data_IF_493253474981
#
_entry.id   IF_493253474981
#
_cell.length_a   1.000
_cell.length_b   1.000
_cell.length_c   1.000
_cell.angle_alpha   90.00
_cell.angle_beta   90.00
_cell.angle_gamma   90.00
#
_symmetry.space_group_name_H-M   'P 1'
#
loop_
_entity.id
_entity.type
_entity.pdbx_description
1 polymer ?
#
# COMPACT_ATOMS: atom_id res chain seq x y z
N UNK A 1 -20.40 -19.62 -26.58
CA UNK A 1 -19.39 -19.33 -27.83
C UNK A 1 -18.91 -17.82 -27.41
N UNK A 2 -18.21 -17.45 -26.77
CA UNK A 2 -17.57 -16.07 -27.07
C UNK A 2 -16.30 -16.05 -28.30
N UNK A 3 -15.84 -15.92 -28.96
CA UNK A 3 -14.91 -15.89 -29.81
C UNK A 3 -13.62 -14.96 -29.16
N UNK A 4 -12.42 -15.79 -28.54
CA UNK A 4 -11.50 -15.34 -28.09
C UNK A 4 -10.42 -14.14 -29.02
N UNK A 5 -10.43 -12.79 -28.93
CA UNK A 5 -9.73 -12.09 -29.60
C UNK A 5 -8.54 -12.28 -29.31
N UNK A 6 -7.86 -12.56 -29.86
CA UNK A 6 -6.69 -13.11 -30.15
C UNK A 6 -5.62 -11.51 -30.06
N UNK A 7 -5.48 -10.86 -28.97
CA UNK A 7 -5.00 -9.46 -29.33
C UNK A 7 -3.21 -9.86 -29.57
N UNK A 8 -2.76 -10.39 -30.56
CA UNK A 8 -1.66 -9.71 -31.06
C UNK A 8 -1.50 -8.77 -31.09
N UNK A 9 -0.67 -7.94 -30.67
CA UNK A 9 0.07 -6.77 -30.44
C UNK A 9 0.83 -6.85 -31.50
N UNK A 10 1.13 -6.27 -32.80
CA UNK A 10 2.53 -6.52 -33.58
C UNK A 10 3.38 -5.46 -33.05
N UNK A 11 4.36 -6.14 -32.01
CA UNK A 11 5.40 -5.28 -31.25
C UNK A 11 6.25 -4.27 -32.41
N UNK A 12 5.40 -2.56 -33.06
CA UNK A 12 6.14 -2.53 -33.90
C UNK A 12 7.29 -1.46 -33.26
N UNK A 13 8.53 -1.72 -34.17
CA UNK A 13 10.03 -1.32 -33.95
C UNK A 13 9.82 0.04 -33.74
N UNK A 14 11.18 1.03 -32.50
CA UNK A 14 11.00 1.97 -32.39
C UNK A 14 11.01 2.74 -33.36
N UNK A 15 11.48 2.56 -34.70
CA UNK A 15 12.25 3.08 -35.98
C UNK A 15 10.68 3.31 -36.75
N UNK A 16 9.88 2.31 -37.02
CA UNK A 16 8.56 2.49 -37.87
C UNK A 16 7.49 3.55 -36.69
N UNK A 17 7.60 3.29 -35.58
CA UNK A 17 7.08 4.80 -34.25
C UNK A 17 7.47 6.33 -34.78
N UNK A 18 8.87 6.20 -35.04
CA UNK A 18 9.14 7.55 -34.96
C UNK A 18 9.38 8.13 -36.64
N UNK A 19 9.13 6.80 -37.39
CA UNK A 19 8.93 7.23 -39.00
C UNK A 19 7.74 8.10 -38.74
N UNK A 20 6.43 7.54 -38.73
CA UNK A 20 5.47 8.15 -38.23
C UNK A 20 5.26 9.53 -37.58
N UNK A 21 5.96 9.51 -36.30
CA UNK A 21 5.48 11.00 -35.49
C UNK A 21 6.27 11.89 -35.86
N UNK A 22 7.22 11.87 -36.92
CA UNK A 22 8.16 12.77 -37.93
C UNK A 22 7.40 12.93 -39.32
N UNK A 23 6.39 12.25 -39.55
CA UNK A 23 5.74 12.47 -40.93
C UNK A 23 3.95 13.34 -40.62
N UNK A 24 3.23 12.73 -39.28
CA UNK A 24 2.82 13.25 -38.92
C UNK A 24 2.91 14.49 -38.14
N UNK A 25 4.04 14.98 -37.93
CA UNK A 25 4.25 16.64 -37.66
C UNK A 25 5.16 17.16 -38.73
N UNK A 26 5.33 16.69 -39.52
CA UNK A 26 5.32 17.13 -41.14
C UNK A 26 4.15 17.75 -41.81
N UNK A 27 3.13 17.45 -41.74
CA UNK A 27 1.91 17.60 -41.80
C UNK A 27 1.13 18.91 -41.11
N UNK A 28 1.78 18.86 -40.02
CA UNK A 28 1.23 20.13 -39.20
C UNK A 28 1.79 21.26 -38.93
N UNK A 29 0.61 22.38 -38.98
CA UNK A 29 1.66 23.76 -39.00
C UNK A 29 2.43 24.50 -37.82
N UNK A 30 2.49 23.31 -36.67
CA UNK A 30 4.04 23.52 -35.58
C UNK A 30 4.41 22.46 -36.12
N UNK A 31 4.44 22.09 -37.58
CA UNK A 31 5.70 20.61 -37.11
C UNK A 31 7.03 20.80 -36.88
N UNK A 32 7.93 22.13 -37.53
CA UNK A 32 9.33 22.34 -37.24
C UNK A 32 9.45 21.96 -35.76
N UNK A 33 8.75 22.70 -35.14
CA UNK A 33 9.15 22.70 -33.32
C UNK A 33 8.74 21.00 -32.57
N UNK A 34 7.81 20.20 -33.50
CA UNK A 34 7.71 18.95 -32.76
C UNK A 34 8.42 18.22 -32.93
N UNK A 35 9.25 18.55 -34.79
CA UNK A 35 10.40 17.73 -34.90
C UNK A 35 11.45 17.76 -34.45
N UNK A 36 11.97 19.01 -33.98
CA UNK A 36 13.31 19.20 -33.19
C UNK A 36 12.71 18.55 -32.09
N UNK A 37 12.07 18.52 -31.53
CA UNK A 37 11.14 18.24 -29.75
C UNK A 37 11.70 16.03 -30.27
N UNK A 38 11.01 15.63 -31.03
CA UNK A 38 11.51 14.57 -31.70
C UNK A 38 12.73 14.26 -31.67
N UNK A 39 13.47 14.75 -32.45
CA UNK A 39 15.09 14.33 -32.54
C UNK A 39 15.53 14.50 -30.63
N UNK A 40 15.80 16.02 -30.53
CA UNK A 40 15.71 15.30 -28.86
C UNK A 40 15.75 14.54 -27.95
N UNK A 41 14.13 13.83 -28.05
CA UNK A 41 13.49 13.18 -27.39
C UNK A 41 14.65 12.12 -28.26
N UNK A 42 14.65 11.54 -29.39
CA UNK A 42 15.58 10.38 -30.14
C UNK A 42 17.01 10.37 -29.13
N UNK A 43 17.59 11.43 -29.46
CA UNK A 43 18.87 11.45 -28.75
C UNK A 43 19.24 10.83 -27.32
N UNK A 44 18.18 11.64 -26.62
CA UNK A 44 18.07 11.18 -25.30
C UNK A 44 18.00 9.84 -24.98
N UNK A 45 17.19 9.02 -25.75
CA UNK A 45 16.86 7.96 -25.74
C UNK A 45 17.97 6.89 -26.49
N UNK A 46 19.08 7.45 -27.14
CA UNK A 46 20.02 6.63 -27.54
C UNK A 46 21.07 7.04 -26.80
N UNK A 47 21.48 7.95 -25.95
CA UNK A 47 22.14 8.37 -24.97
C UNK A 47 21.78 7.52 -23.55
N UNK A 48 20.55 7.45 -23.26
CA UNK A 48 20.59 6.49 -22.13
C UNK A 48 20.90 4.87 -22.41
N UNK A 49 20.52 4.79 -23.74
CA UNK A 49 20.68 3.33 -24.17
C UNK A 49 21.86 2.78 -23.92
N UNK A 50 22.59 4.12 -24.34
CA UNK A 50 24.27 3.44 -24.72
C UNK A 50 25.32 3.68 -23.46
N UNK A 51 25.12 4.29 -22.60
CA UNK A 51 25.32 4.54 -20.96
C UNK A 51 25.89 6.03 -21.25
N UNK A 52 25.68 6.68 -22.66
CA UNK A 52 26.21 8.19 -22.24
C UNK A 52 25.77 8.88 -21.19
N UNK A 53 24.53 8.96 -21.58
CA UNK A 53 23.63 9.56 -20.40
C UNK A 53 24.68 9.58 -18.62
N UNK A 54 25.23 7.97 -18.25
CA UNK A 54 25.43 8.04 -17.13
C UNK A 54 27.16 9.22 -17.39
N UNK A 55 27.55 8.92 -18.11
CA UNK A 55 29.52 9.07 -18.56
C UNK A 55 28.84 10.93 -18.16
N UNK A 56 27.78 11.43 -18.99
CA UNK A 56 27.65 12.93 -19.06
C UNK A 56 27.06 13.29 -17.69
N UNK A 57 26.50 12.26 -16.91
CA UNK A 57 25.46 12.94 -15.51
C UNK A 57 27.14 13.22 -14.43
N UNK A 58 28.35 12.07 -14.85
CA UNK A 58 29.54 12.26 -13.96
C UNK A 58 29.97 13.20 -14.51
N UNK A 59 30.33 13.86 -15.65
CA UNK A 59 30.87 14.94 -15.85
C UNK A 59 30.31 16.15 -15.16
N UNK A 60 29.11 16.23 -14.96
CA UNK A 60 28.50 17.30 -14.84
C UNK A 60 28.21 17.57 -13.23
N UNK A 61 28.97 16.88 -12.88
CA UNK A 61 29.16 16.28 -10.94
C UNK A 61 27.99 15.98 -10.47
N UNK A 62 26.89 15.21 -11.15
CA UNK A 62 25.30 15.22 -11.08
C UNK A 62 25.36 13.16 -10.73
N UNK A 63 24.47 13.11 -9.98
CA UNK A 63 24.29 11.72 -9.47
C UNK A 63 23.65 11.28 -10.79
N UNK A 64 24.42 10.11 -11.41
CA UNK A 64 24.31 9.36 -12.35
C UNK A 64 23.87 7.97 -12.04
N UNK A 65 23.49 7.65 -10.81
CA UNK A 65 23.12 6.46 -10.71
C UNK A 65 21.64 5.92 -11.53
N UNK A 66 20.83 6.45 -11.92
CA UNK A 66 19.48 6.64 -12.75
C UNK A 66 19.89 6.02 -13.87
N UNK A 67 20.99 6.45 -14.40
CA UNK A 67 21.58 6.15 -16.01
C UNK A 67 22.81 4.81 -16.43
N UNK A 68 22.89 4.30 -14.83
CA UNK A 68 23.75 3.37 -14.42
C UNK A 68 23.51 2.14 -14.28
N UNK A 69 21.54 2.06 -14.90
CA UNK A 69 20.97 0.76 -14.27
C UNK A 69 21.43 -0.21 -15.69
N UNK A 70 21.07 -1.43 -15.24
CA UNK A 70 21.74 -2.36 -16.21
C UNK A 70 20.77 -3.41 -16.12
N UNK A 71 19.78 -3.69 -17.20
CA UNK A 71 19.22 -2.96 -18.38
C UNK A 71 18.85 -1.02 -18.33
N UNK A 72 19.23 -0.48 -18.85
CA UNK A 72 18.77 0.75 -19.24
C UNK A 72 17.37 1.09 -19.16
N UNK A 73 17.11 1.57 -18.42
CA UNK A 73 15.88 2.35 -17.52
C UNK A 73 15.23 3.10 -18.73
N UNK A 74 14.29 3.16 -20.24
CA UNK A 74 14.08 4.32 -20.52
C UNK A 74 12.36 4.45 -19.93
N UNK A 75 12.20 5.69 -19.63
CA UNK A 75 10.53 6.00 -19.36
C UNK A 75 10.67 7.43 -19.36
N UNK A 76 9.63 7.92 -19.41
CA UNK A 76 9.09 9.53 -19.29
C UNK A 76 9.97 10.24 -18.43
N UNK A 77 9.90 9.35 -17.34
CA UNK A 77 10.89 10.03 -15.96
C UNK A 77 12.36 10.03 -16.10
N UNK A 78 12.83 9.35 -16.61
CA UNK A 78 14.40 9.10 -17.06
C UNK A 78 14.75 9.85 -18.07
N UNK A 79 14.26 10.04 -19.10
CA UNK A 79 14.49 11.20 -20.21
C UNK A 79 14.00 12.06 -19.56
N UNK A 80 13.12 12.61 -18.79
CA UNK A 80 13.16 13.63 -18.65
C UNK A 80 13.49 14.31 -17.52
N UNK A 81 14.27 13.37 -16.72
CA UNK A 81 15.64 13.87 -15.83
C UNK A 81 16.95 13.97 -16.97
N UNK A 82 17.11 13.48 -17.96
CA UNK A 82 18.15 13.62 -18.42
C UNK A 82 18.26 14.99 -19.60
N UNK A 83 17.02 14.99 -19.78
CA UNK A 83 16.26 16.36 -20.65
C UNK A 83 16.57 17.58 -19.71
N UNK A 84 16.16 17.43 -17.99
CA UNK A 84 16.70 18.58 -17.25
C UNK A 84 18.27 18.75 -17.21
N UNK A 85 19.20 17.46 -17.08
CA UNK A 85 20.41 17.75 -16.68
C UNK A 85 21.32 18.58 -17.92
N UNK A 86 21.05 18.09 -19.32
CA UNK A 86 21.12 18.71 -20.51
C UNK A 86 20.75 20.23 -20.45
N UNK A 87 19.74 20.55 -20.03
CA UNK A 87 19.40 22.14 -20.22
C UNK A 87 20.14 22.70 -18.66
N UNK A 88 20.52 22.05 -18.19
CA UNK A 88 21.60 22.97 -16.91
C UNK A 88 22.88 22.87 -17.30
N UNK A 89 23.28 22.04 -17.91
CA UNK A 89 24.72 22.08 -18.66
C UNK A 89 24.70 22.92 -19.99
N UNK A 90 24.07 22.85 -20.41
CA UNK A 90 24.33 23.36 -21.80
C UNK A 90 23.16 24.59 -22.10
N UNK A 91 22.82 25.10 -21.41
CA UNK A 91 21.35 25.94 -21.53
C UNK A 91 20.20 25.45 -22.12
N UNK A 92 18.88 26.27 -21.52
CA UNK A 92 17.53 26.39 -21.82
C UNK A 92 17.52 26.47 -23.25
N UNK A 93 18.07 26.89 -23.83
CA UNK A 93 18.07 27.62 -25.80
C UNK A 93 18.11 25.91 -26.37
N UNK A 94 19.07 25.56 -26.02
CA UNK A 94 19.56 24.34 -26.74
C UNK A 94 18.63 22.73 -26.29
N UNK A 95 17.94 22.85 -25.63
CA UNK A 95 17.55 21.90 -25.12
C UNK A 95 15.79 22.55 -24.45
N UNK A 96 14.98 22.83 -24.72
CA UNK A 96 13.88 23.29 -24.57
C UNK A 96 12.72 22.09 -24.47
N UNK A 97 13.04 20.95 -24.21
CA UNK A 97 12.19 20.49 -24.38
C UNK A 97 12.71 18.81 -25.10
N UNK A 98 12.08 17.82 -24.74
CA UNK A 98 10.76 17.33 -24.14
C UNK A 98 10.32 17.41 -22.61
N UNK A 99 9.56 17.62 -22.31
CA UNK A 99 8.78 17.43 -20.69
C UNK A 99 8.54 16.35 -20.07
N UNK A 100 8.86 15.50 -18.92
CA UNK A 100 8.54 14.69 -18.42
C UNK A 100 6.70 14.43 -18.49
N UNK A 101 5.86 15.34 -17.71
CA UNK A 101 4.49 15.54 -18.30
C UNK A 101 3.88 15.49 -19.43
N UNK A 102 4.76 15.87 -20.75
CA UNK A 102 4.43 15.91 -21.95
C UNK A 102 4.27 14.40 -22.34
N UNK A 103 5.37 14.01 -22.01
CA UNK A 103 5.93 12.27 -22.44
C UNK A 103 4.74 11.32 -21.86
N UNK A 104 4.27 11.75 -20.47
CA UNK A 104 3.20 11.17 -20.48
C UNK A 104 1.85 10.96 -20.24
N UNK A 105 1.74 12.32 -20.81
CA UNK A 105 0.64 12.70 -21.81
C UNK A 105 -0.18 12.13 -22.88
N UNK A 106 0.78 12.12 -24.10
CA UNK A 106 1.24 11.79 -25.11
C UNK A 106 1.07 10.28 -25.31
N UNK A 107 -0.01 9.68 -25.80
CA UNK A 107 -0.06 8.11 -26.05
C UNK A 107 0.85 7.58 -26.95
N UNK A 108 1.02 8.23 -28.21
CA UNK A 108 2.14 7.77 -28.99
C UNK A 108 3.35 7.66 -28.76
N UNK A 109 3.96 9.32 -27.65
CA UNK A 109 4.96 9.05 -27.27
C UNK A 109 5.00 8.07 -26.50
N UNK A 110 4.65 7.81 -25.39
CA UNK A 110 4.54 6.73 -24.50
C UNK A 110 4.93 5.43 -25.38
N UNK A 111 3.98 5.23 -26.56
CA UNK A 111 4.36 3.74 -27.42
C UNK A 111 5.70 4.21 -27.51
N UNK A 112 6.18 5.07 -28.41
CA UNK A 112 8.15 4.96 -29.23
C UNK A 112 8.55 4.64 -27.76
N UNK A 113 8.57 5.43 -26.45
CA UNK A 113 9.04 4.83 -25.33
C UNK A 113 9.17 3.50 -24.52
N UNK A 114 7.91 2.90 -24.69
CA UNK A 114 7.85 1.66 -24.45
C UNK A 114 8.59 0.51 -25.67
N UNK A 115 8.21 1.28 -26.83
CA UNK A 115 9.68 0.26 -27.72
C UNK A 115 10.80 0.56 -27.77
N UNK A 116 11.31 1.88 -27.35
CA UNK A 116 12.69 1.79 -27.10
C UNK A 116 13.14 1.13 -26.31
N UNK A 117 12.35 1.18 -24.50
CA UNK A 117 12.48 -0.21 -23.29
C UNK A 117 12.80 -0.98 -23.99
N UNK A 118 12.04 -1.84 -24.67
CA UNK A 118 11.98 -2.94 -25.10
C UNK A 118 13.30 -3.67 -26.00
N UNK A 119 13.69 -2.60 -27.08
CA UNK A 119 14.67 -2.71 -27.56
C UNK A 119 16.10 -2.97 -26.86
N UNK A 120 16.00 -1.47 -26.09
CA UNK A 120 17.33 -1.26 -25.09
C UNK A 120 17.33 -2.57 -23.40
N UNK A 121 16.61 -2.99 -23.59
CA UNK A 121 16.12 -4.39 -22.55
C UNK A 121 16.76 -5.55 -23.39
N UNK A 122 17.43 -5.59 -24.83
CA UNK A 122 17.77 -7.02 -25.33
C UNK A 122 15.90 -6.91 -25.95
N UNK A 123 16.01 -8.07 -26.57
CA UNK A 123 14.81 -8.75 -27.01
C UNK A 123 14.76 -9.96 -25.73
N UNK A 124 13.69 -9.75 -25.00
CA UNK A 124 12.88 -10.30 -24.42
C UNK A 124 11.89 -10.50 -24.88
N UNK A 125 11.81 -11.32 -25.75
CA UNK A 125 10.83 -11.95 -26.20
C UNK A 125 10.49 -12.84 -25.07
N UNK A 126 9.15 -12.73 -24.01
CA UNK A 126 8.57 -12.82 -22.95
C UNK A 126 9.17 -12.34 -21.55
N UNK A 127 9.27 -10.92 -21.29
CA UNK A 127 8.56 -10.71 -20.33
C UNK A 127 7.05 -11.50 -19.88
N UNK A 128 7.33 -12.60 -19.89
CA UNK A 128 5.81 -13.61 -19.44
C UNK A 128 5.54 -12.29 -17.88
N UNK A 129 4.39 -11.91 -17.87
CA UNK A 129 4.03 -11.60 -16.67
C UNK A 129 4.30 -11.79 -15.68
N UNK A 130 5.32 -11.43 -14.70
CA UNK A 130 5.41 -11.67 -13.19
C UNK A 130 4.39 -12.58 -12.82
N UNK A 131 5.33 -14.08 -13.28
CA UNK A 131 4.05 -15.53 -12.75
C UNK A 131 3.87 -14.99 -11.25
N UNK A 132 2.58 -14.60 -11.16
CA UNK A 132 2.08 -14.52 -9.62
C UNK A 132 2.14 -15.91 -9.35
N UNK A 133 2.24 -15.78 -7.72
CA UNK A 133 2.67 -17.18 -7.12
C UNK A 133 1.88 -18.26 -7.14
N UNK A 134 0.43 -17.69 -7.30
CA UNK A 134 -0.47 -18.52 -8.02
C UNK A 134 -0.19 -19.23 -9.31
N UNK A 135 0.09 -18.77 -10.18
CA UNK A 135 0.96 -19.46 -11.47
C UNK A 135 1.86 -20.12 -11.40
N UNK A 136 2.80 -20.28 -10.29
CA UNK A 136 4.21 -20.86 -10.19
C UNK A 136 3.57 -22.10 -9.56
N UNK A 137 2.54 -22.10 -8.97
CA UNK A 137 2.03 -23.37 -8.24
C UNK A 137 1.38 -23.96 -9.81
N UNK A 138 0.52 -23.53 -10.30
CA UNK A 138 -0.24 -24.56 -11.70
C UNK A 138 0.87 -24.77 -12.59
N UNK A 139 2.05 -24.05 -12.58
CA UNK A 139 2.70 -24.77 -12.94
C UNK A 139 3.46 -25.67 -12.93
N UNK A 140 3.98 -26.20 -11.56
CA UNK A 140 4.24 -26.98 -10.42
C UNK A 140 3.45 -28.30 -10.76
N UNK A 141 2.24 -27.80 -10.60
CA UNK A 141 0.92 -29.20 -10.29
C UNK A 141 1.02 -29.59 -11.70
N UNK A 142 0.88 -28.88 -13.16
CA UNK A 142 1.26 -29.12 -13.97
C UNK A 142 2.21 -30.36 -14.88
N UNK A 143 3.19 -30.21 -14.35
CA UNK A 143 4.10 -31.15 -14.35
C UNK A 143 4.44 -32.86 -13.43
N UNK A 144 2.76 -33.02 -12.57
CA UNK A 144 2.32 -34.24 -12.26
C UNK A 144 1.99 -35.13 -13.16
N UNK A 145 2.11 -36.10 -13.75
CA UNK A 145 2.06 -37.10 -14.65
C UNK A 145 0.60 -37.44 -14.59
N UNK A 146 0.34 -37.94 -13.32
CA UNK A 146 -1.08 -38.28 -12.94
C UNK A 146 -1.94 -37.59 -12.73
N UNK A 147 -3.36 -37.89 -13.04
CA UNK A 147 -4.34 -36.86 -13.09
C UNK A 147 -4.83 -36.44 -12.06
N UNK A 148 -4.85 -37.66 -11.13
CA UNK A 148 -5.42 -38.09 -9.42
C UNK A 148 -4.39 -37.47 -8.75
N UNK A 149 -3.64 -37.56 -8.62
CA UNK A 149 -2.71 -36.70 -8.07
C UNK A 149 -2.51 -34.87 -8.43
N UNK A 150 -2.57 -34.79 -9.34
CA UNK A 150 -2.62 -33.16 -9.94
C UNK A 150 -4.29 -32.43 -9.39
N UNK A 151 -5.21 -33.54 -9.03
CA UNK A 151 -6.72 -32.59 -8.85
C UNK A 151 -6.27 -32.83 -6.91
N UNK A 152 -5.92 -34.16 -6.41
CA UNK A 152 -5.19 -34.03 -5.29
C UNK A 152 -4.45 -32.99 -4.78
N UNK A 153 -3.23 -32.66 -5.34
CA UNK A 153 -2.33 -31.29 -5.25
C UNK A 153 -3.26 -30.00 -5.18
N UNK A 154 -4.41 -30.02 -6.25
CA UNK A 154 -5.02 -28.76 -6.80
C UNK A 154 -5.90 -28.16 -5.35
N UNK A 155 -6.61 -29.60 -5.04
CA UNK A 155 -7.46 -29.30 -3.86
C UNK A 155 -6.72 -28.80 -2.60
N UNK A 156 -5.79 -29.83 -2.11
CA UNK A 156 -4.96 -29.22 -1.46
C UNK A 156 -4.35 -28.06 -1.14
N UNK A 157 -4.02 -27.44 -1.97
CA UNK A 157 -3.47 -26.04 -2.22
C UNK A 157 -4.13 -25.40 -2.21
N UNK A 158 -5.46 -25.51 -2.93
CA UNK A 158 -6.99 -24.57 -2.33
C UNK A 158 -7.00 -24.28 -1.22
N UNK A 159 -7.06 -25.82 0.13
CA UNK A 159 -8.01 -25.96 0.98
C UNK A 159 -6.31 -25.49 2.23
N UNK A 160 -5.43 -24.89 1.61
CA UNK A 160 -4.85 -24.79 2.03
C UNK A 160 -4.26 -22.37 2.68
N UNK A 161 -4.90 -22.37 0.77
CA UNK A 161 -5.39 -20.48 0.90
C UNK A 161 -6.36 -20.40 1.45
N UNK A 162 -7.40 -20.61 1.80
CA UNK A 162 -8.43 -20.61 2.22
C UNK A 162 -7.99 -21.27 3.92
N UNK A 163 -7.30 -21.97 4.29
CA UNK A 163 -6.77 -21.78 5.69
C UNK A 163 -6.19 -20.50 5.81
N UNK A 164 -4.95 -19.99 5.02
CA UNK A 164 -3.90 -19.11 4.87
C UNK A 164 -5.14 -17.52 4.95
N UNK A 165 -6.23 -17.71 4.23
CA UNK A 165 -6.99 -16.12 4.41
C UNK A 165 -7.99 -16.15 5.61
N UNK A 166 -8.40 -17.36 6.15
CA UNK A 166 -8.81 -17.74 7.40
C UNK A 166 -8.11 -16.92 8.33
N UNK A 167 -6.76 -17.24 8.55
CA UNK A 167 -5.98 -16.73 9.56
C UNK A 167 -5.24 -15.46 9.16
N UNK A 168 -5.47 -15.04 8.24
CA UNK A 168 -5.07 -13.65 8.06
C UNK A 168 -6.02 -12.73 8.78
N UNK A 169 -7.62 -13.29 8.12
CA UNK A 169 -8.45 -12.61 8.62
C UNK A 169 -8.46 -11.98 10.54
N UNK A 170 -8.32 -13.40 11.02
CA UNK A 170 -8.22 -13.41 12.44
C UNK A 170 -6.83 -12.55 12.58
N UNK A 171 -6.03 -12.55 12.24
CA UNK A 171 -4.40 -12.07 12.94
C UNK A 171 -4.66 -10.68 12.53
N UNK A 172 -5.82 -9.89 11.50
CA UNK A 172 -6.21 -9.14 11.04
C UNK A 172 -7.66 -8.21 12.30
N UNK A 173 -8.60 -8.91 12.62
CA UNK A 173 -9.28 -8.88 13.89
C UNK A 173 -8.75 -8.68 14.77
N UNK A 174 -7.63 -10.07 15.10
CA UNK A 174 -7.17 -10.42 16.46
C UNK A 174 -7.21 -8.42 17.58
N UNK A 175 -6.47 -8.02 16.91
CA UNK A 175 -6.12 -6.89 17.55
C UNK A 175 -7.46 -5.69 17.66
N UNK A 176 -8.47 -5.97 16.66
CA UNK A 176 -10.04 -5.32 17.38
C UNK A 176 -10.59 -5.77 18.69
N UNK A 177 -9.99 -7.36 18.44
CA UNK A 177 -10.68 -8.06 19.63
C UNK A 177 -9.75 -8.45 21.26
N UNK A 178 -10.03 -7.16 21.70
CA UNK A 178 -8.57 -6.92 22.84
C UNK A 178 -9.58 -7.48 23.99
N UNK A 179 -9.18 -8.64 24.70
CA UNK A 179 -9.96 -9.48 25.39
C UNK A 179 -10.23 -11.11 24.99
N UNK A 180 -9.82 -11.53 23.42
CA UNK A 180 -9.81 -12.74 23.61
C UNK A 180 -8.48 -13.68 23.45
N UNK A 181 -7.89 -14.04 24.88
CA UNK A 181 -6.81 -15.40 24.68
C UNK A 181 -6.40 -15.96 23.08
N UNK A 182 -5.82 -16.12 22.66
CA UNK A 182 -5.77 -16.82 21.13
C UNK A 182 -5.18 -18.26 21.75
N UNK A 183 -4.43 -18.45 22.54
CA UNK A 183 -3.97 -19.61 23.09
C UNK A 183 -4.81 -20.63 23.99
N UNK A 184 -5.75 -20.32 24.33
CA UNK A 184 -7.15 -20.56 24.85
C UNK A 184 -8.17 -21.20 23.68
N UNK A 185 -8.30 -20.59 22.59
CA UNK A 185 -8.79 -20.96 21.06
C UNK A 185 -7.75 -22.52 20.58
N UNK A 186 -6.67 -21.96 20.26
CA UNK A 186 -5.85 -23.26 19.73
C UNK A 186 -6.00 -24.35 20.60
N UNK A 187 -5.99 -24.58 22.08
CA UNK A 187 -6.02 -25.64 23.12
C UNK A 187 -7.80 -26.12 23.03
N UNK A 188 -8.62 -25.36 22.17
CA UNK A 188 -9.97 -25.98 22.07
C UNK A 188 -10.58 -26.07 23.12
N UNK A 189 -10.70 -25.17 24.17
CA UNK A 189 -11.07 -24.95 25.37
C UNK A 189 -12.27 -23.61 24.67
N UNK A 190 -13.34 -24.46 24.36
CA UNK A 190 -14.64 -23.48 24.41
C UNK A 190 -14.88 -22.81 25.32
N UNK A 191 -15.00 -22.13 25.61
CA UNK A 191 -15.78 -21.16 26.61
C UNK A 191 -17.49 -21.19 26.28
N UNK A 192 -18.11 -21.48 26.78
CA UNK A 192 -19.45 -21.41 26.55
C UNK A 192 -19.42 -20.36 27.72
N UNK A 193 -19.42 -18.89 27.36
CA UNK A 193 -19.67 -18.02 28.35
C UNK A 193 -19.49 -16.83 27.52
N UNK A 194 -20.99 -16.20 27.65
CA UNK A 194 -21.99 -14.64 27.34
C UNK A 194 -21.31 -14.09 26.23
N UNK A 195 -22.96 -14.78 25.64
CA UNK A 195 -23.57 -13.73 24.43
C UNK A 195 -23.56 -11.84 24.31
N UNK A 196 -22.77 -11.84 25.58
CA UNK A 196 -23.11 -9.82 25.43
C UNK A 196 -21.84 -8.82 25.04
N UNK A 197 -22.47 -8.61 23.96
CA UNK A 197 -21.56 -7.85 22.62
C UNK A 197 -21.84 -6.44 23.15
N UNK A 198 -21.70 -5.61 24.34
CA UNK A 198 -22.16 -4.60 24.90
C UNK A 198 -21.32 -3.71 25.22
N UNK A 199 -19.94 -4.17 26.26
CA UNK A 199 -18.81 -3.76 26.72
C UNK A 199 -18.54 -2.50 26.55
N UNK A 200 -18.97 -1.79 25.24
CA UNK A 200 -18.16 -0.14 25.51
C UNK A 200 -19.19 0.86 25.86
N UNK A 201 -18.96 1.10 27.01
CA UNK A 201 -19.44 2.33 28.00
C UNK A 201 -19.28 3.75 26.97
N UNK A 202 -20.05 3.88 26.46
CA UNK A 202 -20.60 5.21 25.83
C UNK A 202 -19.63 6.51 26.29
N UNK A 203 -19.43 7.81 25.52
CA UNK A 203 -19.38 9.10 26.57
C UNK A 203 -20.00 9.66 27.39
N UNK A 204 -21.09 9.41 27.06
CA UNK A 204 -22.67 9.72 27.94
C UNK A 204 -22.54 8.63 29.17
N UNK A 205 -21.95 7.66 29.11
CA UNK A 205 -22.14 6.48 30.44
C UNK A 205 -20.96 6.84 31.41
N UNK A 206 -19.73 6.98 30.55
CA UNK A 206 -18.42 8.43 31.35
C UNK A 206 -18.95 9.16 32.04
N UNK A 207 -19.65 9.98 31.60
CA UNK A 207 -20.24 10.92 32.29
C UNK A 207 -20.97 10.73 33.53
N UNK A 208 -22.07 10.10 33.18
CA UNK A 208 -22.90 9.83 34.43
C UNK A 208 -21.98 9.03 35.45
N UNK A 209 -21.08 8.15 35.19
CA UNK A 209 -20.15 7.29 36.22
C UNK A 209 -19.52 8.68 36.89
N UNK A 210 -18.94 9.56 36.02
CA UNK A 210 -18.08 11.12 36.70
C UNK A 210 -19.04 11.53 37.59
N UNK A 211 -20.07 11.95 37.20
CA UNK A 211 -21.34 12.61 37.91
C UNK A 211 -21.40 11.45 39.14
N UNK A 212 -21.49 10.54 39.11
CA UNK A 212 -21.67 9.43 40.76
C UNK A 212 -20.53 9.25 41.43
N UNK A 213 -19.44 9.48 40.80
CA UNK A 213 -18.29 9.44 41.75
C UNK A 213 -18.18 10.92 42.45
N UNK A 214 -17.88 11.91 41.73
CA UNK A 214 -17.92 13.28 42.60
C UNK A 214 -19.03 13.09 43.55
N UNK A 215 -20.30 13.20 42.97
CA UNK A 215 -21.60 12.99 44.17
C UNK A 215 -20.82 12.00 45.68
N UNK A 216 -20.33 10.94 44.83
CA UNK A 216 -20.11 9.94 46.21
C UNK A 216 -18.74 10.41 46.64
N UNK A 217 -18.07 11.23 45.88
CA UNK A 217 -16.67 11.83 47.13
C UNK A 217 -16.87 13.17 47.83
N UNK A 218 -18.20 13.63 47.97
CA UNK A 218 -18.52 14.67 48.28
C UNK A 218 -19.51 14.60 49.42
N UNK A 219 -18.65 14.83 50.89
CA UNK A 219 -18.86 14.02 51.94
C UNK A 219 -20.17 15.14 52.72
N UNK A 220 -20.64 16.59 51.67
CA UNK A 220 -21.62 17.36 52.19
C UNK A 220 -22.80 16.82 51.74
N UNK A 221 -22.58 16.39 50.82
CA UNK A 221 -24.34 15.38 50.24
C UNK A 221 -24.12 13.77 50.75
N UNK A 222 -22.88 13.36 50.84
CA UNK A 222 -23.12 11.63 51.43
C UNK A 222 -23.89 11.86 52.67
N UNK A 223 -23.33 13.20 53.85
CA UNK A 223 -24.20 13.37 54.99
C UNK A 223 -25.57 13.38 55.65
N UNK A 224 -26.48 13.71 54.21
CA UNK A 224 -27.84 13.69 53.87
C UNK A 224 -28.41 12.03 54.32
N UNK A 225 -27.53 11.58 53.63
CA UNK A 225 -27.61 9.76 53.86
C UNK A 225 -27.40 8.94 54.48
N UNK A 226 -26.75 9.73 55.34
CA UNK A 226 -26.06 9.40 56.74
C UNK A 226 -24.95 8.45 56.30
N UNK A 227 -24.05 8.92 55.84
CA UNK A 227 -22.99 8.31 54.73
C UNK A 227 -21.61 8.96 54.91
N UNK A 228 -20.28 8.74 55.22
CA UNK A 228 -18.96 9.56 55.11
C UNK A 228 -18.18 8.83 54.33
N UNK A 229 -17.07 9.57 53.09
CA UNK A 229 -16.42 8.98 52.44
C UNK A 229 -14.98 9.20 53.08
N UNK A 230 -14.38 8.34 53.48
CA UNK A 230 -13.34 8.07 54.28
C UNK A 230 -12.06 6.78 53.72
N UNK A 231 -10.83 7.25 53.20
CA UNK A 231 -10.07 6.15 52.88
C UNK A 231 -10.30 5.29 51.76
N UNK A 232 -10.57 6.23 50.60
CA UNK A 232 -11.31 5.64 49.53
C UNK A 232 -12.70 4.83 49.61
N UNK A 233 -13.06 4.62 50.70
CA UNK A 233 -14.37 3.99 50.60
C UNK A 233 -15.57 5.20 51.76
N UNK A 234 -17.34 4.23 51.00
CA UNK A 234 -18.13 4.81 51.71
C UNK A 234 -18.64 4.03 52.71
N UNK A 235 -19.16 4.84 53.58
CA UNK A 235 -18.93 3.52 55.11
C UNK A 235 -20.57 4.58 55.70
N UNK A 236 -21.73 3.65 56.35
CA UNK A 236 -22.57 4.73 57.51
C UNK A 236 -22.07 5.40 58.25
N UNK A 237 -22.29 6.34 58.56
CA UNK A 237 -22.01 7.65 59.78
C UNK A 237 -22.41 6.97 61.21
N UNK A 238 -23.69 5.92 61.45
CA UNK A 238 -24.55 5.46 62.46
C UNK A 238 -24.90 4.16 61.82
N UNK A 239 -24.28 2.93 62.73
CA UNK A 239 -24.02 1.68 62.61
C UNK A 239 -23.04 0.92 63.03
N UNK A 240 -22.77 -0.28 62.82
CA UNK A 240 -21.75 -1.12 63.00
C UNK A 240 -20.31 -0.88 61.94
N UNK A 241 -19.94 0.21 61.04
CA UNK A 241 -19.08 0.59 60.14
C UNK A 241 -19.19 0.08 59.09
N UNK A 242 -20.12 -0.84 58.88
CA UNK A 242 -20.22 -1.63 57.22
C UNK A 242 -19.60 -0.57 56.29
N UNK A 243 -19.40 -1.31 55.13
CA UNK A 243 -18.78 -0.40 53.78
C UNK A 243 -20.11 -0.65 52.88
N UNK A 244 -20.41 0.50 52.12
CA UNK A 244 -21.38 0.80 51.67
C UNK A 244 -20.57 0.03 49.99
N UNK A 245 -19.73 1.23 50.07
CA UNK A 245 -18.59 1.09 48.79
C UNK A 245 -17.31 0.76 49.39
N UNK A 246 -16.72 -0.58 48.75
CA UNK A 246 -15.44 -1.01 49.14
C UNK A 246 -14.39 -0.23 48.30
N UNK A 247 -13.01 -0.42 48.66
CA UNK A 247 -11.98 0.46 47.77
C UNK A 247 -11.68 -0.04 46.23
N UNK A 248 -12.09 -1.42 45.95
CA UNK A 248 -12.04 -2.10 45.23
C UNK A 248 -12.95 -1.53 43.97
N UNK A 249 -14.01 -1.73 44.28
CA UNK A 249 -15.17 -0.93 43.75
C UNK A 249 -15.03 0.95 43.25
N UNK A 250 -14.56 1.29 44.48
CA UNK A 250 -14.22 2.95 44.21
C UNK A 250 -13.49 3.17 42.72
N UNK A 251 -12.08 2.09 43.26
CA UNK A 251 -11.08 2.50 41.94
C UNK A 251 -11.48 1.53 40.85
N UNK A 252 -12.18 0.75 40.29
CA UNK A 252 -12.93 0.29 39.96
C UNK A 252 -14.06 1.46 38.87
N UNK A 253 -14.65 1.52 39.62
CA UNK A 253 -15.59 3.35 39.43
C UNK A 253 -14.77 5.08 38.73
N UNK A 254 -13.29 4.73 39.99
CA UNK A 254 -12.32 5.96 38.85
C UNK A 254 -12.20 5.58 37.72
N UNK A 255 -11.39 4.09 37.68
CA UNK A 255 -11.08 3.68 36.52
C UNK A 255 -11.88 3.95 35.06
N UNK A 256 -13.26 3.23 35.34
CA UNK A 256 -13.99 3.32 34.63
C UNK A 256 -14.40 5.37 33.98
N UNK A 257 -14.23 5.71 34.81
CA UNK A 257 -14.43 7.28 34.88
C UNK A 257 -13.33 7.83 33.93
N UNK A 258 -12.21 7.40 34.23
CA UNK A 258 -11.04 8.03 32.96
C UNK A 258 -10.87 9.06 34.20
N UNK A 259 -10.74 9.10 35.52
CA UNK A 259 -10.39 10.11 36.56
C UNK A 259 -9.43 9.41 37.06
N UNK A 260 -7.98 9.82 36.42
CA UNK A 260 -6.47 9.63 37.12
C UNK A 260 -6.51 10.33 38.56
N UNK A 261 -5.93 9.88 39.40
CA UNK A 261 -5.43 10.27 40.91
C UNK A 261 -4.36 10.09 41.05
#
# INVERSE_FOLDING_TARGET
>A
MKPMVSRGEKTQASTEIMSRLVAAAQESERGQRTLETLRRLKIACDDIASGAAATFARKAGDDGTQFELRPPRINSRTVGEYVKLRRRVEGEKLWPGPHETTLRADPNLKLYLDARQTEASGSLHGRKPKSTRAQSINIIVSRIPEASDRFLMMQTVEEGLDALRQLQIVKAAAPRLWGVEIDAIIAGDVWQGSRDNDSKLSNQDRLAVRQIVSRISNNRELREFGLIYENDRVKAMTGTGAHLISKTEMALLRKLAKINV
#
